data_IF_827294342334
#
_entry.id   IF_827294342334
#
_cell.length_a   1.000
_cell.length_b   1.000
_cell.length_c   1.000
_cell.angle_alpha   90.00
_cell.angle_beta   90.00
_cell.angle_gamma   90.00
#
_symmetry.space_group_name_H-M   'P 1'
#
loop_
_entity.id
_entity.type
_entity.pdbx_description
1 polymer ?
#
# COMPACT_ATOMS: atom_id res chain seq x y z
N UNK A 1 -31.44 14.54 21.22
CA UNK A 1 -30.12 13.79 20.24
C UNK A 1 -31.00 13.89 18.86
N UNK A 2 -30.83 14.71 17.67
CA UNK A 2 -31.27 14.58 16.36
C UNK A 2 -30.72 14.14 15.55
N UNK A 3 -31.82 13.26 14.71
CA UNK A 3 -30.64 12.26 12.99
C UNK A 3 -29.91 13.11 12.71
N UNK A 4 -30.04 14.75 12.43
CA UNK A 4 -28.87 15.46 11.80
C UNK A 4 -27.75 15.26 12.76
N UNK A 5 -27.92 15.09 14.13
CA UNK A 5 -26.71 15.02 14.92
C UNK A 5 -25.94 13.58 14.75
N UNK A 6 -26.58 12.73 14.52
CA UNK A 6 -26.08 11.15 14.59
C UNK A 6 -25.78 11.02 12.99
N UNK A 7 -26.53 11.44 11.79
CA UNK A 7 -25.97 11.44 10.74
C UNK A 7 -24.50 12.14 10.76
N UNK A 8 -24.38 13.58 11.02
CA UNK A 8 -22.66 14.31 11.15
C UNK A 8 -21.83 13.94 12.04
N UNK A 9 -22.15 12.87 13.21
CA UNK A 9 -21.21 12.29 13.93
C UNK A 9 -20.78 10.71 13.37
N UNK A 10 -21.70 10.05 11.95
CA UNK A 10 -20.56 9.14 11.29
C UNK A 10 -20.28 9.56 10.32
N UNK A 11 -20.36 10.74 9.34
CA UNK A 11 -19.93 11.29 8.56
C UNK A 11 -18.23 11.77 8.78
N UNK A 12 -18.26 12.12 10.40
CA UNK A 12 -17.07 12.85 10.75
C UNK A 12 -16.19 11.63 10.94
N UNK A 13 -16.79 10.11 11.06
CA UNK A 13 -16.20 8.58 11.09
C UNK A 13 -15.89 8.28 9.64
N UNK A 14 -16.09 8.75 9.10
CA UNK A 14 -15.76 8.67 7.31
C UNK A 14 -15.17 9.63 7.08
N UNK A 15 -14.21 10.23 7.71
CA UNK A 15 -13.20 11.63 6.91
C UNK A 15 -12.47 10.75 5.91
N UNK A 16 -12.37 11.40 4.36
CA UNK A 16 -11.37 10.62 2.89
C UNK A 16 -10.65 11.75 3.54
N UNK A 17 -10.76 12.77 4.09
CA UNK A 17 -9.16 13.44 4.68
C UNK A 17 -8.73 13.12 5.75
N UNK A 18 -8.62 12.31 6.97
CA UNK A 18 -7.93 11.55 7.56
C UNK A 18 -7.07 10.02 6.68
N UNK A 19 -7.73 9.63 5.54
CA UNK A 19 -6.94 8.94 4.52
C UNK A 19 -6.18 9.57 3.73
N UNK A 20 -6.35 10.42 3.52
CA UNK A 20 -5.53 11.46 2.83
C UNK A 20 -3.99 12.10 3.42
N UNK A 21 -4.27 11.98 4.88
CA UNK A 21 -3.57 12.57 6.14
C UNK A 21 -2.62 11.56 6.18
N UNK A 22 -3.06 10.50 6.10
CA UNK A 22 -2.52 9.19 6.28
C UNK A 22 -1.38 9.01 5.07
N UNK A 23 -1.72 9.00 3.73
CA UNK A 23 -1.44 9.20 2.68
C UNK A 23 0.30 10.53 2.72
N UNK A 24 0.03 11.15 3.26
CA UNK A 24 1.16 12.41 2.96
C UNK A 24 2.40 12.59 4.27
N UNK A 25 1.83 11.89 5.17
CA UNK A 25 2.56 10.80 5.93
C UNK A 25 3.74 10.13 5.59
N UNK A 26 3.46 9.03 4.49
CA UNK A 26 4.12 8.16 4.05
C UNK A 26 5.10 8.26 3.58
N UNK A 27 4.87 9.92 2.60
CA UNK A 27 5.70 10.57 2.00
C UNK A 27 7.38 10.63 2.02
N UNK A 28 7.40 10.96 3.71
CA UNK A 28 8.68 10.85 3.88
C UNK A 28 9.17 9.91 4.37
N UNK A 29 8.59 8.55 4.20
CA UNK A 29 9.23 6.89 5.16
C UNK A 29 9.33 5.94 4.26
N UNK A 30 10.56 5.93 2.87
CA UNK A 30 10.73 5.12 2.17
C UNK A 30 10.98 3.30 2.71
N UNK A 31 10.86 3.81 3.93
CA UNK A 31 11.17 2.47 4.74
C UNK A 31 9.79 1.59 4.64
N UNK A 32 8.68 2.60 5.12
CA UNK A 32 7.33 1.68 5.49
C UNK A 32 7.04 1.74 3.99
N UNK A 33 7.14 2.25 3.23
CA UNK A 33 6.54 1.95 1.34
C UNK A 33 7.72 0.85 1.05
N UNK A 34 8.57 0.77 1.45
CA UNK A 34 9.63 -0.94 1.02
C UNK A 34 8.77 -1.80 1.64
N UNK A 35 8.55 -1.68 2.92
CA UNK A 35 8.47 -2.91 3.67
C UNK A 35 6.98 -3.18 3.23
N UNK A 36 5.96 -2.31 3.30
CA UNK A 36 4.23 -2.19 2.87
C UNK A 36 4.79 -3.44 1.32
N UNK A 37 5.32 -3.06 0.14
CA UNK A 37 5.70 -3.57 -0.63
C UNK A 37 6.47 -5.18 -0.66
N UNK A 38 6.90 -5.21 -0.12
CA UNK A 38 7.86 -6.52 0.46
C UNK A 38 6.94 -7.20 0.99
N UNK A 39 5.67 -6.80 1.91
CA UNK A 39 4.68 -7.63 2.52
C UNK A 39 4.02 -8.42 1.51
N UNK A 40 3.55 -7.30 0.52
CA UNK A 40 2.66 -7.56 0.33
C UNK A 40 3.11 -8.89 -1.25
N UNK A 41 4.37 -8.43 -1.37
CA UNK A 41 5.10 -9.70 -2.45
C UNK A 41 5.00 -10.90 -1.75
N UNK A 42 5.25 -10.72 -0.74
CA UNK A 42 5.52 -11.85 0.39
C UNK A 42 4.47 -12.70 0.54
N UNK A 43 3.06 -12.19 0.87
CA UNK A 43 1.76 -12.61 0.88
C UNK A 43 1.36 -13.24 -0.39
N UNK A 44 1.30 -12.76 -1.98
CA UNK A 44 1.35 -13.26 -2.95
C UNK A 44 1.82 -14.20 -3.26
N UNK A 45 3.04 -14.25 -3.51
CA UNK A 45 3.77 -15.22 -3.65
C UNK A 45 3.75 -16.74 -2.66
N UNK A 46 3.56 -16.23 -1.39
CA UNK A 46 3.15 -17.63 -0.62
C UNK A 46 2.07 -18.33 -0.95
N UNK A 47 0.86 -17.39 -0.94
CA UNK A 47 -0.31 -18.02 -1.76
C UNK A 47 -0.46 -18.53 -3.76
N UNK A 48 0.88 -18.63 -3.79
CA UNK A 48 0.94 -19.01 -5.55
C UNK A 48 0.52 -18.23 -6.50
N UNK A 49 0.72 -16.85 -6.11
CA UNK A 49 0.74 -15.77 -7.16
C UNK A 49 1.53 -16.06 -8.10
N UNK A 50 1.21 -15.99 -9.56
CA UNK A 50 1.64 -15.87 -10.45
C UNK A 50 3.26 -14.96 -10.78
N UNK A 51 4.43 -15.00 -10.77
CA UNK A 51 5.48 -14.28 -10.33
C UNK A 51 4.97 -12.78 -11.36
N UNK A 52 5.00 -12.83 -12.34
CA UNK A 52 5.08 -11.96 -12.87
C UNK A 52 3.53 -10.31 -12.28
N UNK A 53 2.73 -11.31 -11.86
CA UNK A 53 1.73 -10.23 -11.58
C UNK A 53 2.34 -9.85 -9.97
N UNK A 54 3.17 -10.72 -9.20
CA UNK A 54 3.49 -10.56 -7.79
C UNK A 54 4.47 -9.17 -8.49
N UNK A 55 5.32 -9.58 -8.82
CA UNK A 55 6.04 -7.93 -9.49
C UNK A 55 5.28 -6.62 -9.79
N UNK A 56 4.31 -7.08 -10.59
CA UNK A 56 3.33 -6.05 -11.16
C UNK A 56 2.76 -5.36 -9.89
N UNK A 57 2.35 -6.13 -8.85
CA UNK A 57 1.43 -5.74 -8.15
C UNK A 57 2.09 -4.88 -7.05
N UNK A 58 3.30 -4.97 -6.79
CA UNK A 58 4.64 -4.62 -6.17
C UNK A 58 4.76 -3.08 -6.63
N UNK A 59 5.32 -3.19 -7.94
CA UNK A 59 5.14 -2.06 -8.75
C UNK A 59 4.23 -0.91 -8.83
N UNK A 60 2.88 -1.65 -8.82
CA UNK A 60 1.70 -0.73 -8.65
C UNK A 60 1.60 0.23 -7.51
N UNK A 61 1.80 -0.76 -6.23
CA UNK A 61 1.89 -0.13 -4.95
C UNK A 61 2.83 0.85 -4.52
N UNK A 62 4.50 0.82 -5.05
CA UNK A 62 5.05 1.31 -4.89
C UNK A 62 4.67 2.99 -6.01
N UNK A 63 4.50 2.99 -7.01
CA UNK A 63 3.92 3.94 -8.02
C UNK A 63 3.10 4.95 -7.63
N UNK A 64 2.17 3.97 -6.72
CA UNK A 64 0.65 4.76 -6.10
C UNK A 64 1.05 5.70 -4.81
N UNK A 65 2.71 5.29 -3.65
CA UNK A 65 3.01 6.32 -3.08
C UNK A 65 4.47 7.47 -3.74
N UNK A 66 4.44 7.35 -4.95
CA UNK A 66 5.16 8.67 -6.00
C UNK A 66 6.25 7.64 -5.62
N UNK A 67 7.20 6.15 -5.54
CA UNK A 67 8.04 5.55 -5.73
C UNK A 67 8.44 5.93 -7.53
N UNK A 68 9.32 6.49 -8.37
CA UNK A 68 9.23 6.30 -9.37
C UNK A 68 10.83 5.22 -9.66
N UNK A 69 11.24 5.04 -8.67
CA UNK A 69 12.79 3.84 -9.42
C UNK A 69 12.48 2.84 -8.35
N UNK A 70 11.90 1.79 -8.61
CA UNK A 70 11.82 0.56 -8.21
C UNK A 70 11.95 -0.64 -8.88
N UNK A 71 12.50 -1.62 -8.48
CA UNK A 71 13.08 -2.59 -9.06
C UNK A 71 12.95 -3.74 -8.43
N UNK A 72 12.26 -4.48 -9.20
CA UNK A 72 11.01 -5.70 -7.91
C UNK A 72 11.26 -7.08 -9.16
N UNK A 73 12.16 -8.09 -8.46
CA UNK A 73 12.12 -9.94 -9.15
C UNK A 73 12.09 -10.72 -8.15
N UNK A 74 11.03 -11.75 -8.50
CA UNK A 74 10.55 -12.85 -7.45
C UNK A 74 10.55 -13.97 -8.16
N UNK A 75 11.28 -15.01 -7.48
CA UNK A 75 11.73 -16.11 -7.44
C UNK A 75 10.62 -17.17 -6.70
N UNK A 76 10.42 -18.41 -7.29
CA UNK A 76 9.09 -19.43 -6.82
C UNK A 76 9.73 -19.58 -5.22
N UNK A 77 10.60 -18.93 -4.32
CA UNK A 77 10.50 -18.86 -3.18
C UNK A 77 11.85 -17.71 -2.57
N UNK A 78 11.48 -16.69 -3.05
CA UNK A 78 12.31 -14.97 -2.80
C UNK A 78 12.05 -14.18 -3.41
N UNK A 79 12.01 -12.91 -2.87
CA UNK A 79 12.15 -11.65 -3.76
C UNK A 79 13.01 -10.40 -3.40
N UNK A 80 13.80 -9.84 -4.11
CA UNK A 80 14.33 -9.14 -4.51
C UNK A 80 13.92 -8.02 -4.58
N UNK A 81 14.22 -6.05 -3.80
CA UNK A 81 13.37 -5.10 -3.92
C UNK A 81 14.74 -4.21 -4.29
N UNK A 82 14.92 -3.33 -4.95
CA UNK A 82 15.64 -2.42 -4.68
C UNK A 82 14.95 -0.99 -5.17
N UNK A 83 15.27 0.08 -4.15
CA UNK A 83 14.07 1.17 -3.77
C UNK A 83 14.98 2.40 -3.99
#
# INVERSE_FOLDING_TARGET
MNEQELVNAVIEKINVADINEQCSEIKGNSDMIFRLVLKAGEVLLHNGGEIFRVEQTMEIIANHYGVVSIDVYAVSNGIFVTM
#
